data_IF_101000313029
#
_entry.id   IF_101000313029
#
_cell.length_a   1.000
_cell.length_b   1.000
_cell.length_c   1.000
_cell.angle_alpha   90.00
_cell.angle_beta   90.00
_cell.angle_gamma   90.00
#
_symmetry.space_group_name_H-M   'P 1'
#
loop_
_entity.id
_entity.type
_entity.pdbx_description
1 polymer ?
#
# COMPACT_ATOMS: atom_id res chain seq x y z
N UNK A 1 -11.30 -21.39 -15.48
CA UNK A 1 -11.61 -19.60 -15.17
C UNK A 1 -10.94 -19.36 -13.88
N UNK A 2 -10.41 -17.95 -13.31
CA UNK A 2 -9.53 -18.25 -12.59
C UNK A 2 -9.62 -18.03 -10.84
N UNK A 3 -10.04 -19.31 -10.29
CA UNK A 3 -9.80 -19.23 -8.93
C UNK A 3 -9.22 -18.44 -7.86
N UNK A 4 -8.95 -17.25 -8.29
CA UNK A 4 -8.25 -16.10 -7.62
C UNK A 4 -9.17 -15.85 -6.27
N UNK A 5 -9.33 -16.92 -4.70
CA UNK A 5 -10.26 -16.80 -4.09
C UNK A 5 -9.51 -15.73 -2.95
N UNK A 6 -8.26 -15.32 -3.02
CA UNK A 6 -7.62 -14.67 -1.80
C UNK A 6 -7.21 -13.20 -2.43
N UNK A 7 -7.67 -12.27 -3.13
CA UNK A 7 -6.84 -10.95 -2.92
C UNK A 7 -7.69 -9.80 -1.91
N UNK A 8 -6.59 -8.92 -2.04
CA UNK A 8 -6.74 -8.16 -0.50
C UNK A 8 -6.47 -6.82 -1.55
N UNK A 9 -7.13 -6.17 -1.23
CA UNK A 9 -7.03 -4.61 -1.53
C UNK A 9 -6.45 -3.76 -0.79
N UNK A 10 -5.08 -4.01 -0.68
CA UNK A 10 -3.94 -3.24 0.60
C UNK A 10 -4.19 -1.79 -0.34
N UNK A 11 -4.34 -1.46 0.44
CA UNK A 11 -3.28 0.22 0.72
C UNK A 11 -4.10 1.44 -0.02
N UNK A 12 -5.00 2.22 1.05
CA UNK A 12 -4.52 3.78 0.84
C UNK A 12 -4.16 4.06 2.01
N UNK A 13 -3.52 4.75 1.99
CA UNK A 13 -2.28 5.94 2.91
C UNK A 13 -3.39 7.24 3.24
N UNK A 14 -4.31 7.43 4.11
CA UNK A 14 -4.56 8.86 4.25
C UNK A 14 -3.98 9.75 5.23
N UNK A 15 -4.02 11.12 5.00
CA UNK A 15 -3.52 11.91 6.66
C UNK A 15 -4.57 12.02 6.65
N UNK A 16 -4.28 12.34 8.28
CA UNK A 16 -5.61 13.42 8.75
C UNK A 16 -4.89 14.63 9.81
N UNK A 17 -5.72 15.78 9.61
CA UNK A 17 -4.98 16.50 10.80
C UNK A 17 -5.83 17.17 12.24
N UNK A 18 -4.95 17.58 13.12
CA UNK A 18 -5.67 18.11 14.32
C UNK A 18 -5.62 19.89 13.89
N UNK A 19 -6.65 20.64 15.00
CA UNK A 19 -6.65 21.99 14.91
C UNK A 19 -6.26 22.13 16.23
N UNK A 20 -5.29 21.52 16.77
CA UNK A 20 -5.09 21.45 18.02
C UNK A 20 -3.88 21.45 18.19
N UNK A 21 -2.63 21.62 19.17
CA UNK A 21 -1.27 21.29 19.33
C UNK A 21 -0.93 19.61 19.65
N UNK A 22 -1.77 18.90 19.60
CA UNK A 22 -1.90 17.66 19.95
C UNK A 22 -1.11 17.27 20.70
N UNK A 23 -0.35 18.02 21.55
CA UNK A 23 0.65 17.64 22.62
C UNK A 23 0.94 16.39 23.56
N UNK A 24 -0.82 15.73 23.81
CA UNK A 24 -0.28 14.63 24.39
C UNK A 24 -0.04 13.69 23.28
N UNK A 25 -0.48 13.57 22.09
CA UNK A 25 -0.34 12.56 20.86
C UNK A 25 1.49 12.70 20.54
N UNK A 26 2.42 11.97 20.67
CA UNK A 26 3.56 12.20 20.22
C UNK A 26 3.72 11.35 18.48
N UNK A 27 3.11 10.70 18.21
CA UNK A 27 2.81 10.44 16.49
C UNK A 27 2.01 11.82 15.75
N UNK A 28 1.39 12.47 16.60
CA UNK A 28 0.86 13.91 15.70
C UNK A 28 2.38 15.01 15.93
N UNK A 29 3.03 14.62 14.11
CA UNK A 29 4.23 15.24 13.25
C UNK A 29 3.91 16.00 12.13
N UNK A 30 4.40 16.85 12.22
CA UNK A 30 3.88 17.65 10.65
C UNK A 30 4.84 17.20 9.59
N UNK A 31 3.90 16.49 8.59
CA UNK A 31 4.37 16.36 7.28
C UNK A 31 3.94 16.68 6.05
N UNK A 32 4.22 16.01 4.72
CA UNK A 32 3.40 16.06 3.60
C UNK A 32 1.95 16.23 3.99
N UNK A 33 1.51 17.30 3.66
CA UNK A 33 -0.23 17.50 4.22
C UNK A 33 -0.80 17.24 2.65
N UNK A 34 -2.00 16.56 2.81
CA UNK A 34 -2.66 15.85 1.65
C UNK A 34 -3.82 16.98 1.22
N UNK A 35 -3.99 17.58 2.51
CA UNK A 35 -5.14 18.25 3.16
C UNK A 35 -4.62 19.57 2.82
N UNK A 36 -3.82 20.24 2.55
CA UNK A 36 -3.15 21.36 2.00
C UNK A 36 -3.19 22.10 3.56
N UNK A 37 -3.07 21.72 4.33
CA UNK A 37 -2.37 21.86 6.20
C UNK A 37 -1.26 21.90 6.65
N UNK A 38 -0.34 22.62 5.84
CA UNK A 38 1.13 21.96 6.40
C UNK A 38 1.36 22.83 7.93
N UNK A 39 0.61 23.80 8.48
CA UNK A 39 0.76 24.23 10.03
C UNK A 39 0.19 23.25 10.76
N UNK A 40 -0.42 22.19 10.68
CA UNK A 40 -1.11 21.37 11.32
C UNK A 40 -0.72 19.78 11.71
N UNK A 41 -0.32 19.75 12.86
CA UNK A 41 -0.10 18.39 12.85
C UNK A 41 -0.95 17.47 12.60
N UNK A 42 -0.48 16.17 12.22
CA UNK A 42 -1.17 14.97 11.40
C UNK A 42 -1.12 13.53 11.96
N UNK A 43 -1.42 12.94 11.75
CA UNK A 43 -1.09 11.34 11.70
C UNK A 43 -1.72 10.63 10.11
N UNK A 44 -0.54 9.45 9.95
CA UNK A 44 -1.51 8.88 8.51
C UNK A 44 -1.99 7.45 9.16
N UNK A 45 -2.82 7.06 8.54
CA UNK A 45 -3.67 6.21 8.66
C UNK A 45 -3.69 5.51 7.16
N UNK A 46 -3.40 4.14 7.67
CA UNK A 46 -3.19 3.20 6.57
C UNK A 46 -4.20 1.80 6.99
N UNK A 47 -5.14 1.70 5.87
CA UNK A 47 -6.12 1.13 5.70
C UNK A 47 -5.89 -0.52 4.93
N UNK A 48 -6.57 -1.61 4.92
CA UNK A 48 -6.46 -2.64 4.28
C UNK A 48 -8.31 -3.47 3.78
N UNK A 49 -8.10 -3.52 2.90
CA UNK A 49 -9.91 -4.28 2.38
C UNK A 49 -10.06 -5.30 1.75
N UNK A 50 -10.82 -5.74 1.72
CA UNK A 50 -11.11 -7.66 1.31
C UNK A 50 -11.83 -7.00 -0.25
N UNK A 51 -11.78 -7.85 -0.78
CA UNK A 51 -12.40 -7.50 -2.34
C UNK A 51 -14.10 -7.20 -2.32
N UNK A 52 -14.65 -7.23 -1.05
CA UNK A 52 -16.44 -6.64 -0.58
C UNK A 52 -15.84 -5.61 0.14
N UNK A 53 -14.99 -4.76 0.15
CA UNK A 53 -14.39 -3.68 0.30
C UNK A 53 -14.71 -3.20 1.89
N UNK A 54 -14.45 -4.62 2.80
CA UNK A 54 -14.61 -4.90 3.99
C UNK A 54 -12.98 -4.17 4.79
N UNK A 55 -12.61 -3.59 5.75
CA UNK A 55 -11.69 -3.80 6.38
C UNK A 55 -11.21 -4.68 7.35
N UNK A 56 -10.24 -5.05 7.06
CA UNK A 56 -9.37 -6.30 7.49
C UNK A 56 -8.11 -6.21 8.60
N UNK A 57 -7.67 -4.67 8.25
CA UNK A 57 -6.58 -4.04 9.02
C UNK A 57 -6.67 -2.33 8.87
N UNK A 58 -6.26 -2.39 10.15
CA UNK A 58 -5.54 -0.48 9.70
C UNK A 58 -4.27 -0.65 10.61
N UNK A 59 -3.66 0.49 10.46
CA UNK A 59 -2.59 1.24 11.52
C UNK A 59 -2.51 2.94 11.42
N UNK A 60 -2.06 3.26 12.28
CA UNK A 60 -2.06 4.88 12.57
C UNK A 60 -0.72 4.64 12.78
N UNK A 61 0.21 6.12 12.02
CA UNK A 61 1.88 5.71 11.89
C UNK A 61 1.53 7.81 12.28
N UNK A 62 3.18 7.99 12.65
CA UNK A 62 3.58 9.57 12.74
C UNK A 62 3.75 10.08 11.40
N UNK A 63 2.77 11.37 11.30
CA UNK A 63 2.44 11.96 10.61
C UNK A 63 3.27 12.51 9.44
N UNK A 64 4.89 12.23 9.57
CA UNK A 64 5.93 12.43 8.41
C UNK A 64 6.31 11.59 8.01
N UNK A 65 5.59 10.04 8.55
CA UNK A 65 6.03 9.01 7.87
C UNK A 65 5.99 9.22 6.15
N UNK A 66 7.33 8.49 5.84
CA UNK A 66 6.93 8.38 4.51
C UNK A 66 6.49 6.83 3.84
N UNK A 67 5.36 7.07 3.03
CA UNK A 67 4.82 5.96 2.21
C UNK A 67 5.34 4.58 2.23
N UNK A 68 6.43 4.72 1.75
CA UNK A 68 7.47 3.37 1.34
C UNK A 68 7.73 2.75 2.57
N UNK A 69 8.00 3.21 4.02
CA UNK A 69 8.19 2.63 5.26
C UNK A 69 7.20 2.34 6.11
N UNK A 70 5.34 2.42 5.12
CA UNK A 70 4.34 1.84 6.42
C UNK A 70 4.09 0.61 5.73
N UNK A 71 4.21 0.16 4.25
CA UNK A 71 3.96 -1.40 4.05
C UNK A 71 4.13 -2.87 5.02
N UNK A 72 5.73 -3.09 5.11
CA UNK A 72 5.93 -3.82 6.18
C UNK A 72 5.41 -3.64 7.45
N UNK A 73 5.09 -2.67 8.30
CA UNK A 73 4.29 -3.05 9.50
C UNK A 73 2.75 -3.55 9.26
N UNK A 74 2.08 -2.37 7.82
CA UNK A 74 0.90 -2.77 7.75
C UNK A 74 0.82 -4.41 7.13
N UNK A 75 1.37 -4.96 6.34
CA UNK A 75 1.84 -6.73 6.37
C UNK A 75 1.56 -7.15 7.69
N UNK A 76 2.44 -6.99 8.23
CA UNK A 76 2.58 -7.40 9.74
C UNK A 76 1.31 -7.36 10.62
N UNK A 77 0.35 -6.11 10.16
CA UNK A 77 -0.44 -6.25 10.86
C UNK A 77 -1.81 -7.00 10.50
N UNK A 78 -2.01 -6.91 9.17
CA UNK A 78 -2.59 -7.85 8.63
C UNK A 78 -2.50 -9.21 8.40
N UNK A 79 -1.12 -9.87 8.90
CA UNK A 79 -0.98 -11.05 9.21
C UNK A 79 -1.32 -11.46 10.37
N UNK A 80 -1.19 -10.86 11.46
CA UNK A 80 -1.66 -11.28 12.68
C UNK A 80 -3.28 -11.15 13.07
N UNK A 81 -3.49 -10.18 12.12
CA UNK A 81 -5.19 -10.20 12.47
C UNK A 81 -5.94 -11.70 11.40
N UNK A 82 -5.09 -11.87 10.67
CA UNK A 82 -6.16 -12.86 9.35
C UNK A 82 -6.04 -13.70 9.04
N UNK A 83 -3.99 -13.94 9.79
CA UNK A 83 -2.77 -15.11 9.63
C UNK A 83 -2.29 -14.93 8.53
N UNK A 84 -1.45 -16.02 7.71
CA UNK A 84 -0.84 -15.76 6.66
C UNK A 84 -1.68 -16.33 5.85
N UNK A 85 -1.86 -15.56 4.32
CA UNK A 85 -2.67 -15.72 3.38
C UNK A 85 -1.88 -16.17 2.19
N UNK A 86 -1.00 -17.48 1.99
CA UNK A 86 0.10 -17.34 0.86
C UNK A 86 -0.50 -17.58 -0.29
N UNK A 87 -0.19 -17.00 -1.37
CA UNK A 87 -0.38 -17.35 -2.88
C UNK A 87 -1.85 -15.65 -2.75
N UNK A 88 -1.67 -14.89 -1.53
CA UNK A 88 -3.06 -14.10 -1.69
C UNK A 88 -1.80 -12.69 -2.67
N UNK A 89 -2.92 -12.17 -3.52
CA UNK A 89 -2.92 -10.89 -4.34
C UNK A 89 -2.99 -9.42 -3.50
N UNK A 90 -1.95 -8.73 -3.68
CA UNK A 90 -1.69 -7.15 -2.80
C UNK A 90 -1.73 -6.17 -4.11
N UNK A 91 -2.67 -5.46 -3.96
CA UNK A 91 -2.80 -4.68 -4.80
C UNK A 91 -1.82 -3.52 -4.02
N UNK A 92 -1.24 -2.53 -4.68
CA UNK A 92 -0.06 -1.09 -3.83
C UNK A 92 -0.25 -0.04 -4.94
N UNK A 93 -0.56 1.10 -4.28
CA UNK A 93 0.02 2.41 -4.92
C UNK A 93 1.57 2.16 -5.12
N UNK A 94 1.47 2.94 -6.48
CA UNK A 94 2.83 2.98 -6.90
C UNK A 94 3.75 4.01 -5.83
N UNK A 95 3.29 4.70 -5.39
CA UNK A 95 4.38 5.64 -4.33
C UNK A 95 4.69 4.63 -3.48
N UNK A 96 4.57 3.41 -2.95
CA UNK A 96 4.86 2.38 -2.40
C UNK A 96 5.42 1.19 -3.08
N UNK A 97 5.23 1.04 -4.43
CA UNK A 97 6.33 0.28 -4.95
C UNK A 97 7.36 0.07 -5.26
N UNK A 98 8.18 0.17 -4.32
CA UNK A 98 9.46 0.36 -4.33
C UNK A 98 10.06 -1.47 -4.44
N UNK A 99 11.73 -1.23 -4.96
CA UNK A 99 11.36 -3.04 -4.93
C UNK A 99 12.12 -3.40 -3.57
N UNK A 100 12.15 -2.86 -2.30
CA UNK A 100 12.51 -3.38 -1.45
C UNK A 100 10.81 -3.87 -0.83
N UNK A 101 10.04 -3.33 -0.77
CA UNK A 101 8.74 -3.57 -0.72
C UNK A 101 8.13 -4.17 -1.49
N UNK A 102 8.38 -4.50 -2.30
CA UNK A 102 7.98 -5.85 -3.91
C UNK A 102 8.59 -7.04 -3.07
N UNK A 103 9.94 -6.82 -2.86
CA UNK A 103 10.54 -8.02 -2.42
C UNK A 103 10.13 -8.38 -0.60
N UNK A 104 9.62 -7.48 0.20
CA UNK A 104 8.73 -8.10 1.13
C UNK A 104 8.00 -8.83 0.93
N UNK A 105 7.11 -8.22 -0.23
CA UNK A 105 5.55 -8.98 -0.69
C UNK A 105 6.04 -10.35 -0.99
N UNK A 106 6.86 -10.28 -1.69
CA UNK A 106 7.70 -11.37 -2.49
C UNK A 106 8.27 -12.75 -1.16
N UNK A 107 8.71 -12.22 -0.53
CA UNK A 107 9.02 -13.29 1.00
C UNK A 107 8.36 -13.42 1.75
N UNK A 108 7.33 -12.79 1.75
CA UNK A 108 6.10 -13.46 2.56
C UNK A 108 4.87 -14.38 1.77
N UNK A 109 5.24 -14.92 0.56
CA UNK A 109 4.81 -15.74 -0.52
C UNK A 109 3.42 -14.95 -0.82
N UNK A 110 3.78 -13.99 -1.29
CA UNK A 110 2.36 -13.23 -1.72
C UNK A 110 2.94 -12.47 -3.05
N UNK A 111 1.51 -12.73 -3.82
CA UNK A 111 1.94 -11.56 -5.47
C UNK A 111 1.22 -10.12 -4.75
N UNK A 112 1.62 -9.44 -6.34
CA UNK A 112 1.18 -8.45 -6.02
C UNK A 112 0.48 -7.55 -7.47
N UNK A 113 -0.08 -6.58 -7.57
CA UNK A 113 -0.49 -5.95 -8.49
C UNK A 113 0.14 -4.22 -8.11
N UNK A 114 0.58 -3.40 -9.19
CA UNK A 114 1.34 -1.97 -8.95
C UNK A 114 0.86 -1.47 -10.22
N UNK A 115 0.71 -0.24 -10.35
CA UNK A 115 0.21 0.67 -11.30
C UNK A 115 1.90 1.35 -11.93
N UNK A 116 2.30 0.88 -13.30
CA UNK A 116 3.52 0.86 -14.10
C UNK A 116 3.71 1.94 -14.01
N UNK A 117 4.90 3.00 -14.39
CA UNK A 117 4.82 4.03 -15.45
C UNK A 117 4.60 4.44 -16.55
N UNK A 118 4.04 5.11 -17.19
CA UNK A 118 3.44 5.43 -18.19
C UNK A 118 5.01 5.83 -19.17
N UNK A 119 6.16 5.30 -19.08
CA UNK A 119 7.00 5.69 -19.31
C UNK A 119 7.56 4.08 -19.97
N UNK A 120 7.36 3.70 -19.05
CA UNK A 120 7.94 1.48 -18.70
C UNK A 120 6.76 1.15 -19.90
N UNK A 121 5.38 1.85 -19.86
CA UNK A 121 4.25 1.11 -20.74
C UNK A 121 4.71 1.87 -22.02
N UNK A 122 5.16 3.02 -22.11
CA UNK A 122 5.42 3.06 -23.76
C UNK A 122 6.79 2.57 -24.20
N UNK A 123 7.71 2.25 -23.59
CA UNK A 123 8.90 1.04 -23.44
C UNK A 123 8.32 -0.29 -23.86
N UNK A 124 6.79 -0.47 -22.94
CA UNK A 124 6.79 -1.93 -23.52
C UNK A 124 5.48 -2.03 -24.75
N UNK A 125 5.26 -1.18 -25.04
CA UNK A 125 4.15 -0.83 -25.87
C UNK A 125 5.25 -1.24 -27.42
N UNK A 126 6.56 -0.40 -27.35
CA UNK A 126 7.57 0.14 -28.03
C UNK A 126 7.86 -1.31 -29.03
N UNK A 127 8.41 -2.00 -27.33
CA UNK A 127 9.42 -3.30 -27.54
C UNK A 127 8.00 -4.57 -27.97
N UNK A 128 7.19 -4.26 -27.87
CA UNK A 128 6.37 -5.65 -28.04
C UNK A 128 6.50 -6.78 -27.11
N UNK A 129 7.21 -6.46 -25.53
CA UNK A 129 7.15 -7.34 -24.81
C UNK A 129 6.45 -6.51 -23.55
N UNK A 130 5.22 -7.38 -23.75
CA UNK A 130 4.47 -7.20 -22.31
C UNK A 130 5.16 -8.16 -21.28
N UNK A 131 5.65 -7.60 -20.26
CA UNK A 131 6.50 -8.82 -19.52
C UNK A 131 5.52 -9.59 -19.31
N UNK A 132 6.30 -11.19 -18.89
CA UNK A 132 5.99 -12.07 -19.10
C UNK A 132 4.28 -12.82 -18.42
N UNK A 133 4.32 -11.80 -17.23
CA UNK A 133 3.53 -11.78 -16.17
C UNK A 133 2.27 -11.24 -17.02
N UNK A 134 2.15 -10.77 -18.32
CA UNK A 134 0.36 -10.90 -18.78
C UNK A 134 0.27 -11.54 -19.83
N UNK A 135 1.20 -12.20 -20.46
CA UNK A 135 1.28 -13.23 -21.91
C UNK A 135 0.11 -14.85 -21.82
N UNK A 136 0.17 -14.65 -20.35
CA UNK A 136 -1.19 -16.09 -20.07
C UNK A 136 -2.58 -15.40 -20.26
N UNK A 137 -2.96 -14.11 -21.02
CA UNK A 137 -4.42 -14.37 -21.36
C UNK A 137 -4.53 -13.77 -22.64
N UNK A 138 -3.84 -14.39 -23.52
CA UNK A 138 -4.49 -14.54 -25.25
C UNK A 138 -5.38 -15.70 -25.54
#
# INVERSE_FOLDING_TARGET
>A
MFNLDDTVYLYDLTSTYFEGQAQANPQAQRGYSRDQRPDGKQVMVGLVLDRDGFPKAHETFDGNRQDRLSLDPMLDALEKRVGKRLGATVIVDRGMAFEDNLEQIRRRGLHYLVAGLQSERNQWLKNGLLPTALRTYQ
#
